data_IF_507741537395
#
_entry.id   IF_507741537395
#
_cell.length_a   1.000
_cell.length_b   1.000
_cell.length_c   1.000
_cell.angle_alpha   90.00
_cell.angle_beta   90.00
_cell.angle_gamma   90.00
#
_symmetry.space_group_name_H-M   'P 1'
#
loop_
_entity.id
_entity.type
_entity.pdbx_description
1 polymer ?
#
# COMPACT_ATOMS: atom_id res chain seq x y z
N UNK A 1 -5.60 41.57 -12.13
CA UNK A 1 -6.21 41.01 -10.62
C UNK A 1 -7.28 39.80 -11.85
N UNK A 2 -6.47 38.83 -12.03
CA UNK A 2 -7.04 37.82 -12.62
C UNK A 2 -7.81 36.95 -12.02
N UNK A 3 -9.28 36.67 -12.16
CA UNK A 3 -10.51 35.93 -11.46
C UNK A 3 -9.56 34.42 -11.04
N UNK A 4 -9.16 34.37 -9.65
CA UNK A 4 -9.53 33.28 -8.49
C UNK A 4 -10.77 32.09 -9.68
N UNK A 5 -10.59 31.22 -10.48
CA UNK A 5 -11.74 30.31 -10.46
C UNK A 5 -11.95 29.65 -9.22
N UNK A 6 -13.26 30.08 -9.18
CA UNK A 6 -14.11 29.32 -8.03
C UNK A 6 -13.58 27.74 -8.06
N UNK A 7 -12.84 27.41 -7.36
CA UNK A 7 -12.30 25.63 -7.18
C UNK A 7 -13.55 25.31 -6.46
N UNK A 8 -14.29 24.40 -6.88
CA UNK A 8 -15.62 23.82 -6.11
C UNK A 8 -14.98 23.10 -5.34
N UNK A 9 -14.51 23.68 -4.08
CA UNK A 9 -13.65 22.27 -3.15
C UNK A 9 -14.37 21.10 -3.13
N UNK A 10 -15.01 20.68 -3.73
CA UNK A 10 -14.87 18.78 -3.30
C UNK A 10 -14.18 17.95 -2.80
N UNK A 11 -14.00 17.87 -1.77
CA UNK A 11 -12.53 16.77 -1.81
C UNK A 11 -12.59 16.04 -2.54
N UNK A 12 -12.25 16.25 -4.02
CA UNK A 12 -12.16 15.01 -5.28
C UNK A 12 -11.22 14.24 -5.07
N UNK A 13 -10.16 14.16 -4.49
CA UNK A 13 -9.31 13.07 -3.92
C UNK A 13 -9.76 12.18 -2.72
N UNK A 14 -10.68 12.92 -1.82
CA UNK A 14 -11.57 11.55 -0.75
C UNK A 14 -12.33 10.56 -1.90
N UNK A 15 -13.22 11.25 -2.36
CA UNK A 15 -14.33 10.39 -3.66
C UNK A 15 -13.64 9.71 -4.55
N UNK A 16 -12.59 10.13 -5.29
CA UNK A 16 -11.83 9.01 -5.92
C UNK A 16 -10.72 8.27 -4.96
N UNK A 17 -10.67 8.11 -4.46
CA UNK A 17 -10.17 7.19 -3.42
C UNK A 17 -10.99 5.96 -2.60
N UNK A 18 -12.32 6.81 -2.40
CA UNK A 18 -12.90 5.71 -2.30
C UNK A 18 -14.10 5.06 -3.00
N UNK A 19 -14.13 5.61 -4.37
CA UNK A 19 -14.71 4.68 -5.73
C UNK A 19 -13.55 3.73 -6.00
N UNK A 20 -12.12 3.76 -5.66
CA UNK A 20 -11.05 2.80 -6.07
C UNK A 20 -11.47 1.70 -5.34
N UNK A 21 -11.09 2.05 -4.02
CA UNK A 21 -11.34 0.96 -2.86
C UNK A 21 -13.04 0.10 -2.92
N UNK A 22 -13.82 1.33 -3.07
CA UNK A 22 -15.06 0.51 -3.43
C UNK A 22 -15.38 -0.48 -4.86
N UNK A 23 -14.28 -0.67 -5.59
CA UNK A 23 -14.37 -1.16 -6.90
C UNK A 23 -13.47 -2.64 -6.47
N UNK A 24 -12.69 -2.51 -5.77
CA UNK A 24 -12.24 -3.71 -5.27
C UNK A 24 -13.04 -4.90 -3.88
N UNK A 25 -14.46 -4.39 -3.62
CA UNK A 25 -15.76 -5.18 -2.81
C UNK A 25 -15.35 -6.10 -3.16
N UNK A 26 -15.50 -6.15 -4.96
CA UNK A 26 -16.34 -7.65 -5.21
C UNK A 26 -14.38 -9.41 -4.78
N UNK A 27 -13.62 -8.62 -4.45
CA UNK A 27 -12.63 -9.69 -4.71
C UNK A 27 -12.82 -10.31 -2.97
N UNK A 28 -14.03 -9.45 -2.15
CA UNK A 28 -13.93 -9.87 -0.41
C UNK A 28 -15.05 -10.72 -0.35
N UNK A 29 -14.78 -12.17 -0.06
CA UNK A 29 -16.27 -12.77 -0.04
C UNK A 29 -16.83 -12.49 1.48
N UNK A 30 -16.35 -11.52 2.22
CA UNK A 30 -17.08 -10.90 3.60
C UNK A 30 -16.95 -9.06 3.75
N UNK A 31 -18.29 -8.85 4.24
CA UNK A 31 -18.11 -7.43 4.10
C UNK A 31 -17.57 -6.90 5.52
N UNK A 32 -17.35 -7.40 6.11
CA UNK A 32 -16.37 -7.38 7.33
C UNK A 32 -14.99 -7.91 7.08
N UNK A 33 -14.60 -8.07 6.02
CA UNK A 33 -12.98 -8.35 5.80
C UNK A 33 -12.95 -6.85 4.99
N UNK A 34 -13.65 -6.44 4.04
CA UNK A 34 -13.98 -5.22 3.35
C UNK A 34 -13.79 -4.07 4.11
N UNK A 35 -14.93 -3.91 5.08
CA UNK A 35 -14.86 -2.71 5.64
C UNK A 35 -13.29 -2.24 6.83
N UNK A 36 -12.81 -3.38 7.04
CA UNK A 36 -11.18 -3.42 7.70
C UNK A 36 -10.64 -2.89 6.87
N UNK A 37 -10.57 -3.67 5.14
CA UNK A 37 -9.75 -2.89 4.60
C UNK A 37 -9.78 -1.32 4.07
N UNK A 38 -10.98 -1.18 4.25
CA UNK A 38 -11.53 0.89 4.01
C UNK A 38 -11.04 1.50 5.21
N UNK A 39 -11.09 0.86 6.41
CA UNK A 39 -10.51 1.60 7.61
C UNK A 39 -9.12 1.92 7.71
N UNK A 40 -8.75 0.56 7.37
CA UNK A 40 -6.92 0.88 7.21
C UNK A 40 -6.61 1.82 5.97
N UNK A 41 -6.97 1.85 4.97
CA UNK A 41 -6.76 2.72 3.86
C UNK A 41 -6.50 4.35 4.45
N UNK A 42 -8.04 4.28 5.06
CA UNK A 42 -8.14 5.78 5.80
C UNK A 42 -7.31 5.89 7.00
N UNK A 43 -6.89 5.10 7.61
CA UNK A 43 -5.44 4.95 8.76
C UNK A 43 -4.28 5.34 7.91
N UNK A 44 -4.14 4.65 6.84
CA UNK A 44 -2.97 5.23 5.93
C UNK A 44 -2.98 6.61 5.57
N UNK A 45 -4.01 7.04 5.33
CA UNK A 45 -4.13 8.66 5.00
C UNK A 45 -3.63 9.88 6.32
N UNK A 46 -3.71 9.37 7.18
CA UNK A 46 -3.89 9.45 8.58
C UNK A 46 -2.54 9.62 9.91
N UNK A 47 -2.26 8.54 9.17
CA UNK A 47 -1.06 7.76 9.60
C UNK A 47 0.90 8.56 9.83
N UNK A 48 1.10 10.04 10.32
CA UNK A 48 2.01 10.61 9.36
C UNK A 48 3.93 9.76 10.03
N UNK A 49 3.42 8.72 10.66
CA UNK A 49 4.78 7.77 11.23
C UNK A 49 5.26 6.69 10.97
N UNK A 50 5.01 5.93 11.11
CA UNK A 50 5.39 4.06 10.81
C UNK A 50 4.09 3.94 10.20
N UNK A 51 3.89 3.22 9.00
CA UNK A 51 3.14 2.59 8.43
C UNK A 51 2.77 1.43 9.32
N UNK A 52 2.85 0.49 10.46
CA UNK A 52 2.94 -0.68 10.73
C UNK A 52 1.17 -0.89 11.32
N UNK A 53 0.70 -1.84 10.75
CA UNK A 53 -0.80 -2.00 11.76
C UNK A 53 -1.09 -1.84 12.75
N UNK A 54 0.00 -1.86 13.67
CA UNK A 54 -0.14 -1.44 15.00
C UNK A 54 -0.62 0.33 15.13
N UNK A 55 -0.12 0.84 14.19
CA UNK A 55 -0.30 2.39 13.75
C UNK A 55 -1.01 2.46 13.62
N UNK A 56 -1.73 2.05 12.24
CA UNK A 56 -2.67 2.35 11.73
C UNK A 56 -4.17 1.97 12.28
N UNK A 57 -4.00 0.83 13.93
CA UNK A 57 -5.04 1.03 14.28
C UNK A 57 -5.07 1.91 15.39
N UNK A 58 -4.15 2.43 15.89
CA UNK A 58 -4.18 3.37 16.84
C UNK A 58 -4.60 4.61 16.40
N UNK A 59 -4.46 5.08 15.07
CA UNK A 59 -4.87 6.17 14.86
C UNK A 59 -6.09 5.94 14.26
N UNK A 60 -7.06 4.80 13.97
CA UNK A 60 -8.68 4.48 13.87
C UNK A 60 -8.78 4.41 15.38
N UNK A 61 -8.22 5.08 16.28
CA UNK A 61 -8.76 4.85 17.93
C UNK A 61 -8.88 3.56 18.91
N UNK A 62 -8.40 2.61 18.37
CA UNK A 62 -8.34 0.95 18.11
C UNK A 62 -7.21 0.86 19.50
N UNK A 63 -7.20 1.17 20.92
CA UNK A 63 -6.19 0.94 22.01
C UNK A 63 -6.74 0.04 22.69
N UNK A 64 -7.79 -0.32 22.73
CA UNK A 64 -7.58 -1.66 24.22
C UNK A 64 -8.90 -2.84 23.38
N UNK A 65 -8.73 -2.17 22.43
CA UNK A 65 -9.57 -3.84 21.39
C UNK A 65 -8.40 -5.01 21.05
N UNK A 66 -8.95 -6.48 20.91
CA UNK A 66 -8.54 -7.51 20.17
C UNK A 66 -8.50 -7.20 18.69
N UNK A 67 -6.94 -7.51 18.24
CA UNK A 67 -6.45 -6.75 17.19
C UNK A 67 -6.11 -8.25 15.97
N UNK A 68 -6.51 -9.38 16.94
CA UNK A 68 -5.92 -10.45 16.29
C UNK A 68 -6.48 -10.96 14.81
N UNK A 69 -8.08 -9.99 14.60
CA UNK A 69 -8.88 -10.06 13.63
C UNK A 69 -8.06 -9.24 12.40
N UNK A 70 -7.29 -8.11 12.56
CA UNK A 70 -7.05 -7.31 11.72
C UNK A 70 -5.20 -8.10 11.21
N UNK A 71 -4.75 -8.29 12.37
CA UNK A 71 -3.69 -9.45 11.69
C UNK A 71 -3.87 -10.78 11.10
N UNK A 72 -5.11 -11.32 11.36
CA UNK A 72 -5.55 -12.47 10.47
C UNK A 72 -5.91 -11.90 8.19
N UNK A 73 -6.05 -10.68 8.54
CA UNK A 73 -6.33 -10.16 7.49
C UNK A 73 -5.59 -10.38 6.48
N UNK A 74 -4.09 -10.04 6.76
CA UNK A 74 -3.06 -10.34 5.98
C UNK A 74 -2.54 -11.63 6.60
N UNK A 75 -2.18 -12.33 7.48
CA UNK A 75 -1.70 -13.68 7.74
C UNK A 75 -2.63 -15.01 7.61
N UNK A 76 -3.84 -14.72 7.45
CA UNK A 76 -4.71 -16.14 6.73
C UNK A 76 -4.95 -15.87 5.49
N UNK A 77 -4.26 -14.96 4.62
CA UNK A 77 -4.42 -14.68 3.06
C UNK A 77 -6.37 -14.10 3.08
N UNK A 78 -6.84 -13.23 4.04
CA UNK A 78 -8.01 -12.28 3.69
C UNK A 78 -8.17 -11.64 3.10
N UNK A 79 -6.83 -11.06 2.69
CA UNK A 79 -6.44 -9.95 1.82
C UNK A 79 -5.97 -10.57 0.24
N UNK A 80 -6.29 -10.71 -0.60
CA UNK A 80 -6.28 -10.56 -1.55
C UNK A 80 -5.31 -9.87 -2.46
N UNK A 81 -4.41 -9.45 -2.41
CA UNK A 81 -3.40 -8.45 -2.73
C UNK A 81 -3.35 -8.87 -4.27
N UNK A 82 -3.65 -10.30 -5.29
CA UNK A 82 -3.06 -9.91 -6.63
C UNK A 82 -4.59 -9.59 -7.07
N UNK A 83 -5.46 -10.32 -6.72
CA UNK A 83 -7.38 -9.36 -7.21
C UNK A 83 -7.01 -8.20 -7.03
N UNK A 84 -6.58 -7.58 -6.17
CA UNK A 84 -6.56 -5.79 -5.26
C UNK A 84 -6.32 -5.16 -6.50
N UNK A 85 -4.52 -5.55 -6.68
CA UNK A 85 -3.75 -5.04 -7.35
C UNK A 85 -4.43 -5.39 -9.33
N UNK A 86 -5.25 -6.68 -9.52
CA UNK A 86 -5.55 -6.16 -11.10
C UNK A 86 -6.55 -5.19 -11.03
N UNK A 87 -7.47 -5.27 -9.77
CA UNK A 87 -8.33 -3.69 -10.55
C UNK A 87 -7.75 -2.64 -10.16
N UNK A 88 -7.20 -2.22 -9.18
CA UNK A 88 -6.02 -1.19 -9.51
C UNK A 88 -5.63 -0.88 -10.58
N UNK A 89 -5.21 -1.67 -11.55
CA UNK A 89 -4.60 -1.51 -12.49
C UNK A 89 -5.72 -1.54 -13.57
N UNK A 90 -6.91 -1.95 -13.80
CA UNK A 90 -7.82 -1.95 -14.19
C UNK A 90 -8.35 -0.64 -14.77
N UNK A 91 -8.13 0.16 -13.43
CA UNK A 91 -8.75 1.06 -13.59
C UNK A 91 -7.95 2.69 -14.02
N UNK A 92 -5.99 2.45 -13.48
CA UNK A 92 -5.02 2.91 -14.34
C UNK A 92 -5.14 3.17 -16.06
N UNK A 93 -5.86 1.83 -16.24
CA UNK A 93 -5.48 1.68 -17.64
C UNK A 93 -6.50 2.29 -18.23
N UNK A 94 -8.07 2.72 -17.56
CA UNK A 94 -8.76 3.36 -18.66
C UNK A 94 -8.78 5.29 -18.35
N UNK A 95 -7.73 5.55 -17.94
CA UNK A 95 -7.48 6.66 -17.70
C UNK A 95 -6.10 7.06 -18.81
N UNK A 96 -5.93 6.00 -19.49
CA UNK A 96 -4.76 5.94 -21.02
C UNK A 96 -5.46 5.47 -22.41
N UNK A 97 -5.61 6.29 -23.09
CA UNK A 97 -6.24 6.00 -24.35
C UNK A 97 -5.44 4.90 -25.05
N UNK A 98 -6.61 3.73 -25.94
CA UNK A 98 -6.02 2.58 -26.21
C UNK A 98 -4.98 2.80 -27.18
N UNK A 99 -4.82 3.93 -27.98
CA UNK A 99 -3.32 3.94 -28.96
C UNK A 99 -2.49 4.50 -28.51
N UNK A 100 -2.76 4.76 -26.57
CA UNK A 100 -1.66 5.79 -26.58
C UNK A 100 -0.35 4.36 -25.39
N UNK A 101 0.91 4.44 -25.47
CA UNK A 101 1.61 3.69 -24.90
C UNK A 101 1.61 3.98 -23.13
N UNK A 102 0.75 2.73 -22.88
CA UNK A 102 1.44 2.71 -21.27
C UNK A 102 2.48 2.59 -20.73
N UNK A 103 3.42 3.98 -19.93
CA UNK A 103 4.59 3.69 -19.81
C UNK A 103 4.89 3.47 -18.22
N UNK A 104 5.56 2.42 -18.94
CA UNK A 104 5.87 1.52 -16.62
C UNK A 104 7.20 1.64 -16.41
N UNK A 105 7.58 2.32 -15.30
CA UNK A 105 8.91 2.59 -14.45
C UNK A 105 9.56 1.50 -13.56
N UNK A 106 10.42 1.25 -13.75
CA UNK A 106 11.19 -0.42 -13.53
C UNK A 106 12.12 -0.13 -12.61
N UNK A 107 12.21 0.03 -11.24
CA UNK A 107 13.41 0.14 -10.29
C UNK A 107 13.23 -1.13 -9.04
N UNK A 108 14.45 -1.29 -8.38
CA UNK A 108 15.27 -2.42 -8.32
C UNK A 108 15.47 -1.49 -6.37
N UNK A 109 14.80 -2.12 -5.57
CA UNK A 109 15.62 -1.48 -4.61
C UNK A 109 15.47 -2.63 -3.15
N UNK A 110 16.34 -2.34 -1.91
CA UNK A 110 16.48 -3.56 -1.17
C UNK A 110 16.34 -2.70 -0.18
N UNK A 111 15.11 -3.30 0.73
CA UNK A 111 14.73 -2.70 1.64
C UNK A 111 15.02 -3.75 3.04
N UNK A 112 15.79 -2.88 4.16
CA UNK A 112 16.34 -3.59 4.77
C UNK A 112 15.28 -4.75 5.47
N UNK A 113 16.03 -5.88 5.86
CA UNK A 113 14.87 -6.76 6.95
C UNK A 113 15.86 -6.65 7.97
N UNK A 114 15.33 -7.20 9.50
CA UNK A 114 15.55 -8.09 10.36
C UNK A 114 15.43 -9.61 10.66
N UNK A 115 14.08 -9.83 10.01
CA UNK A 115 13.89 -11.32 10.41
C UNK A 115 14.66 -12.01 9.04
N UNK A 116 14.33 -13.32 9.58
CA UNK A 116 14.95 -14.67 9.28
C UNK A 116 13.84 -15.66 8.06
N UNK A 117 12.69 -15.32 8.54
CA UNK A 117 11.55 -15.92 8.37
C UNK A 117 10.73 -15.25 7.04
N UNK A 118 10.98 -14.05 6.62
CA UNK A 118 10.13 -13.51 5.67
C UNK A 118 10.46 -13.95 4.40
N UNK A 119 9.93 -14.54 3.66
CA UNK A 119 10.16 -14.81 2.23
C UNK A 119 10.85 -13.84 1.49
N UNK A 120 11.83 -14.38 0.61
CA UNK A 120 12.37 -13.53 -0.20
C UNK A 120 13.65 -12.30 0.60
N UNK A 121 13.56 -12.64 1.78
CA UNK A 121 14.62 -11.60 2.79
C UNK A 121 16.19 -13.19 2.68
N UNK A 122 17.34 -12.07 2.14
CA UNK A 122 18.50 -12.72 2.34
C UNK A 122 19.97 -11.69 3.04
N UNK A 123 20.69 -12.69 2.73
CA UNK A 123 22.18 -11.37 2.71
C UNK A 123 22.28 -10.79 1.52
N UNK A 124 22.65 -9.74 1.59
CA UNK A 124 23.49 -9.00 1.05
C UNK A 124 24.51 -7.83 0.78
N UNK A 125 24.63 -6.90 0.33
CA UNK A 125 25.54 -5.63 0.57
C UNK A 125 24.90 -4.71 1.45
N UNK A 126 25.60 -4.54 2.27
CA UNK A 126 25.11 -3.23 3.20
C UNK A 126 25.18 -2.07 2.49
N UNK A 127 23.52 -1.45 2.46
CA UNK A 127 23.52 -0.55 2.06
C UNK A 127 24.04 0.74 2.72
N UNK A 128 24.34 0.97 4.12
CA UNK A 128 24.71 1.48 4.80
C UNK A 128 25.82 1.32 5.16
N UNK A 129 27.10 0.82 4.57
CA UNK A 129 28.74 0.56 4.80
C UNK A 129 29.09 1.15 3.30
N UNK A 130 30.66 1.54 4.44
CA UNK A 130 31.49 2.45 3.59
C UNK A 130 31.80 1.71 2.08
N UNK A 131 32.21 2.43 1.37
CA UNK A 131 32.00 1.99 -0.59
C UNK A 131 33.20 1.21 -0.46
N UNK A 132 34.41 1.67 0.15
CA UNK A 132 35.51 0.54 0.06
C UNK A 132 35.91 0.06 1.57
N UNK A 133 34.82 -0.56 2.22
CA UNK A 133 34.73 -1.68 3.22
C UNK A 133 33.29 -2.37 3.07
N UNK A 134 32.90 -2.65 2.09
CA UNK A 134 31.34 -3.30 1.91
C UNK A 134 31.00 -4.46 3.50
N UNK A 135 30.16 -4.21 3.71
CA UNK A 135 29.13 -5.05 5.22
C UNK A 135 28.24 -5.74 4.40
N UNK A 136 27.94 -6.79 5.37
CA UNK A 136 26.75 -7.47 4.93
C UNK A 136 25.48 -6.92 5.51
N UNK A 137 24.12 -7.11 4.92
CA UNK A 137 22.89 -6.46 5.86
C UNK A 137 21.89 -7.70 5.13
N UNK A 138 20.91 -7.85 6.16
CA UNK A 138 19.97 -9.11 5.79
C UNK A 138 18.65 -7.75 5.01
N UNK A 139 18.25 -8.36 3.61
CA UNK A 139 17.16 -7.32 3.72
C UNK A 139 16.47 -8.20 2.15
N UNK A 140 15.19 -7.73 1.38
CA UNK A 140 14.84 -8.34 0.96
C UNK A 140 15.23 -7.35 -1.03
N UNK A 141 15.13 -8.01 -1.61
CA UNK A 141 14.93 -7.50 -2.84
C UNK A 141 13.44 -7.10 -3.24
N UNK A 142 13.24 -5.89 -3.63
CA UNK A 142 11.87 -5.36 -4.48
C UNK A 142 12.37 -5.02 -5.63
N UNK A 143 11.42 -5.46 -7.14
CA UNK A 143 11.62 -4.23 -7.85
C UNK A 143 9.84 -4.03 -8.44
N UNK A 144 10.22 -2.99 -8.00
CA UNK A 144 9.18 -1.85 -8.33
C UNK A 144 8.61 -1.74 -10.21
N UNK A 145 7.70 -2.33 -10.49
CA UNK A 145 6.95 -1.54 -11.76
C UNK A 145 6.07 -0.73 -11.62
N UNK A 146 6.30 0.25 -11.36
CA UNK A 146 5.01 1.27 -11.71
C UNK A 146 4.62 1.67 -12.86
#
# INVERSE_FOLDING_TARGET
MEDIKEIEESPVLLKEIMSLVKACEGNYGQKRVFNRIVALVMAELFSFGRHTITQLLLTLGLTDEDWSAWYRLFSEGRFEEEATSKVMLGEMLKEVEEEEPFVVGGDGFHVPRCSEKMPGSGWMRGLTTAKWRPGIQRGQRYVETS
#
